data_IF_858959633594
#
_entry.id   IF_858959633594
#
_cell.length_a   1.000
_cell.length_b   1.000
_cell.length_c   1.000
_cell.angle_alpha   90.00
_cell.angle_beta   90.00
_cell.angle_gamma   90.00
#
_symmetry.space_group_name_H-M   'P 1'
#
loop_
_entity.id
_entity.type
_entity.pdbx_description
1 polymer ?
#
# COMPACT_ATOMS: atom_id res chain seq x y z
N UNK A 1 8.57 -5.47 7.57
CA UNK A 1 9.13 -4.15 8.65
C UNK A 1 8.67 -3.01 8.44
N UNK A 2 7.79 -2.88 9.86
CA UNK A 2 7.08 -1.88 9.89
C UNK A 2 8.56 -0.30 10.25
N UNK A 3 7.90 1.09 9.76
CA UNK A 3 8.92 2.00 10.29
C UNK A 3 8.95 2.20 11.70
N UNK A 4 7.69 1.30 12.56
CA UNK A 4 7.23 1.69 13.76
C UNK A 4 7.97 0.58 14.58
N UNK A 5 9.04 0.10 13.92
CA UNK A 5 9.75 -1.21 14.37
C UNK A 5 11.03 -0.70 14.43
N UNK A 6 11.80 0.58 13.45
CA UNK A 6 12.69 1.37 13.89
C UNK A 6 13.17 1.54 15.08
N UNK A 7 14.49 1.85 15.67
CA UNK A 7 14.51 2.25 16.34
C UNK A 7 14.56 3.75 17.52
N UNK A 8 13.87 3.60 18.52
CA UNK A 8 13.49 5.26 18.70
C UNK A 8 14.08 6.72 18.65
N UNK A 9 15.35 6.36 18.80
CA UNK A 9 16.05 7.33 17.93
C UNK A 9 15.71 8.33 16.49
N UNK A 10 15.91 6.47 15.70
CA UNK A 10 15.54 6.81 14.00
C UNK A 10 13.86 7.55 13.75
N UNK A 11 12.84 7.00 15.01
CA UNK A 11 11.79 7.42 14.76
C UNK A 11 11.20 8.92 14.63
N UNK A 12 12.32 9.33 16.35
CA UNK A 12 12.31 10.72 16.06
C UNK A 12 12.55 11.83 15.18
N UNK A 13 13.88 11.24 14.78
CA UNK A 13 14.61 12.36 13.42
C UNK A 13 13.41 11.97 12.35
N UNK A 14 12.41 10.63 11.95
CA UNK A 14 11.41 10.64 11.23
C UNK A 14 10.34 11.51 11.49
N UNK A 15 9.81 11.80 12.35
CA UNK A 15 9.01 12.22 12.92
C UNK A 15 9.40 14.11 13.01
N UNK A 16 10.06 14.33 12.98
CA UNK A 16 11.19 15.48 12.95
C UNK A 16 10.86 15.83 11.29
N UNK A 17 11.40 15.27 10.14
CA UNK A 17 10.97 15.14 9.24
C UNK A 17 9.57 15.11 8.70
N UNK A 18 8.81 14.45 8.90
CA UNK A 18 7.27 14.81 8.80
C UNK A 18 6.84 15.90 9.69
N UNK A 19 6.95 16.74 10.14
CA UNK A 19 6.82 17.69 10.96
C UNK A 19 5.95 17.69 11.81
N UNK A 20 6.17 16.59 12.79
CA UNK A 20 5.46 16.30 14.00
C UNK A 20 6.75 17.02 15.02
N UNK A 21 7.92 17.58 14.78
CA UNK A 21 8.75 17.64 15.66
C UNK A 21 9.28 16.88 16.86
N UNK A 22 9.01 16.95 18.09
CA UNK A 22 9.65 16.62 19.60
C UNK A 22 8.43 15.18 19.54
N UNK A 23 7.56 15.57 19.09
CA UNK A 23 6.16 14.83 19.23
C UNK A 23 5.86 13.55 18.32
N UNK A 24 6.73 12.70 18.90
CA UNK A 24 6.81 11.16 18.22
C UNK A 24 5.69 10.13 18.23
N UNK A 25 5.09 10.75 19.88
CA UNK A 25 3.57 9.52 19.71
C UNK A 25 2.56 10.28 19.04
N UNK A 26 2.14 11.70 18.53
CA UNK A 26 1.08 11.80 17.93
C UNK A 26 1.66 11.77 16.09
N UNK A 27 3.27 11.45 16.10
CA UNK A 27 3.59 10.80 14.88
C UNK A 27 3.30 8.78 14.84
N UNK A 28 3.71 8.37 15.50
CA UNK A 28 3.54 7.25 15.93
C UNK A 28 1.55 6.62 15.53
N UNK A 29 0.97 7.00 15.96
CA UNK A 29 -0.16 7.14 15.67
C UNK A 29 -0.81 7.61 14.21
N UNK A 30 -0.38 8.70 14.17
CA UNK A 30 -0.58 8.89 12.34
C UNK A 30 -0.24 7.69 11.30
N UNK A 31 0.89 7.65 11.12
CA UNK A 31 1.77 6.38 10.36
C UNK A 31 0.64 4.99 10.99
N UNK A 32 0.30 4.60 12.03
CA UNK A 32 -0.65 3.35 12.71
C UNK A 32 -1.68 3.85 11.76
N UNK A 33 -2.50 4.85 11.91
CA UNK A 33 -3.71 5.16 10.94
C UNK A 33 -3.47 5.07 9.62
N UNK A 34 -2.25 5.39 8.58
CA UNK A 34 -1.90 5.04 7.56
C UNK A 34 -1.63 3.34 7.11
N UNK A 35 -1.16 3.17 8.07
CA UNK A 35 -0.48 1.66 8.06
C UNK A 35 -2.08 1.04 7.86
N UNK A 36 -3.18 0.66 8.54
CA UNK A 36 -4.10 0.68 8.72
C UNK A 36 -5.09 0.96 7.18
N UNK A 37 -4.88 1.92 7.05
CA UNK A 37 -5.87 2.45 5.89
C UNK A 37 -4.79 1.74 4.58
N UNK A 38 -3.77 1.61 4.29
CA UNK A 38 -2.99 1.14 3.88
C UNK A 38 -3.43 -0.69 3.13
N UNK A 39 -3.54 -1.12 4.42
CA UNK A 39 -3.85 -2.22 4.53
C UNK A 39 -5.66 -2.60 4.35
N UNK A 40 -6.39 -2.13 4.58
CA UNK A 40 -7.75 -1.92 4.33
C UNK A 40 -7.55 -1.84 2.85
N UNK A 41 -6.93 -0.93 2.10
CA UNK A 41 -7.25 -0.73 0.85
C UNK A 41 -6.81 -2.04 0.15
N UNK A 42 -5.10 -2.43 0.59
CA UNK A 42 -5.00 -3.93 -0.13
C UNK A 42 -5.84 -4.81 0.21
N UNK A 43 -6.43 -5.12 1.49
CA UNK A 43 -7.64 -6.19 0.99
C UNK A 43 -8.29 -6.01 0.41
N UNK A 44 -9.20 -4.75 0.05
CA UNK A 44 -10.34 -4.55 -0.57
C UNK A 44 -9.58 -5.17 -1.77
N UNK A 45 -8.88 -4.93 -2.04
CA UNK A 45 -8.08 -4.66 -4.09
C UNK A 45 -8.21 -6.71 -3.90
N UNK A 46 -8.02 -7.18 -2.78
CA UNK A 46 -7.67 -8.79 -3.04
C UNK A 46 -8.82 -8.98 -3.00
N UNK A 47 -10.20 -8.78 -2.48
CA UNK A 47 -11.12 -9.14 -2.55
C UNK A 47 -12.14 -8.71 -3.94
N UNK A 48 -11.04 -8.00 -4.49
CA UNK A 48 -12.50 -7.35 -5.28
C UNK A 48 -12.58 -8.66 -6.52
N UNK A 49 -13.54 -9.30 -6.64
CA UNK A 49 -13.65 -10.18 -7.82
C UNK A 49 -13.90 -9.79 -9.48
N UNK A 50 -13.29 -10.68 -9.69
CA UNK A 50 -12.96 -10.37 -11.74
C UNK A 50 -14.84 -9.82 -11.93
N UNK A 51 -15.32 -10.36 -11.65
CA UNK A 51 -16.83 -10.50 -11.96
C UNK A 51 -17.39 -9.02 -10.99
N UNK A 52 -16.87 -8.41 -10.39
CA UNK A 52 -17.07 -6.80 -9.69
C UNK A 52 -16.36 -5.78 -10.27
N UNK A 53 -15.89 -6.08 -11.78
CA UNK A 53 -14.83 -5.38 -12.41
C UNK A 53 -15.97 -4.94 -13.18
N UNK A 54 -15.72 -3.55 -13.80
CA UNK A 54 -16.59 -3.11 -14.88
C UNK A 54 -15.58 -4.13 -15.93
N UNK A 55 -17.06 -3.73 -17.32
CA UNK A 55 -16.19 -4.72 -18.54
C UNK A 55 -15.10 -4.08 -19.30
N UNK A 56 -14.57 -3.06 -18.62
CA UNK A 56 -12.82 -2.50 -19.11
C UNK A 56 -12.31 -3.10 -18.62
N UNK A 57 -12.67 -3.13 -17.50
CA UNK A 57 -11.28 -3.77 -16.46
C UNK A 57 -11.05 -4.89 -16.61
N UNK A 58 -12.31 -5.80 -16.75
CA UNK A 58 -12.27 -7.21 -16.91
C UNK A 58 -11.68 -7.53 -18.28
N UNK A 59 -12.06 -7.09 -19.25
CA UNK A 59 -10.79 -6.71 -20.84
C UNK A 59 -9.48 -6.88 -20.39
N UNK A 60 -9.29 -5.84 -19.82
CA UNK A 60 -7.73 -5.32 -19.33
C UNK A 60 -7.07 -6.27 -18.75
N UNK A 61 -7.72 -6.74 -17.87
CA UNK A 61 -7.20 -8.13 -17.17
C UNK A 61 -6.96 -9.34 -17.67
N UNK A 62 -8.02 -10.04 -18.65
CA UNK A 62 -7.77 -10.78 -19.12
C UNK A 62 -6.59 -10.58 -20.37
N UNK A 63 -6.73 -9.71 -20.68
CA UNK A 63 -5.57 -9.01 -22.00
C UNK A 63 -3.75 -9.19 -21.09
N UNK A 64 -3.74 -8.68 -20.23
CA UNK A 64 -2.62 -8.34 -19.10
C UNK A 64 -2.40 -10.35 -18.95
N UNK A 65 -3.09 -10.69 -18.34
CA UNK A 65 -3.19 -12.30 -18.12
C UNK A 65 -2.74 -13.38 -19.60
N UNK A 66 -3.72 -13.06 -21.04
CA UNK A 66 -3.03 -13.58 -21.73
C UNK A 66 -1.40 -13.14 -22.28
N UNK A 67 -1.27 -11.99 -21.65
CA UNK A 67 0.23 -11.24 -22.64
C UNK A 67 1.12 -12.19 -21.39
N UNK A 68 0.64 -12.00 -20.17
CA UNK A 68 1.98 -12.63 -19.19
C UNK A 68 2.09 -14.51 -19.58
N UNK A 69 0.74 -15.06 -19.33
CA UNK A 69 0.84 -16.62 -20.20
C UNK A 69 1.59 -17.19 -21.29
N UNK A 70 1.39 -15.92 -22.47
CA UNK A 70 2.40 -16.18 -23.68
C UNK A 70 3.62 -15.92 -23.85
N UNK A 71 4.12 -15.64 -22.11
CA UNK A 71 5.36 -15.06 -21.67
C UNK A 71 5.80 -13.86 -22.54
N UNK A 72 4.73 -13.15 -23.08
CA UNK A 72 5.65 -11.64 -23.84
C UNK A 72 4.71 -10.26 -22.39
N UNK A 73 5.05 -10.93 -21.18
CA UNK A 73 5.02 -9.68 -20.09
C UNK A 73 5.09 -8.40 -19.95
N UNK A 74 6.56 -7.89 -20.81
CA UNK A 74 6.77 -6.53 -21.29
C UNK A 74 7.25 -6.53 -22.92
N UNK A 75 6.70 -6.13 -23.49
CA UNK A 75 7.20 -5.46 -24.84
C UNK A 75 6.43 -4.32 -24.40
#
# INVERSE_FOLDING_TARGET
>A
MSILDLPLERQKVIAEQDGFGNDVDSWREHIKTKLAAGRDRVNLLEAVSFNDLSKSEQSDYRRWGNKVNSGNAAK
#
